data_IF_765314029514
#
_entry.id   IF_765314029514
#
_cell.length_a   1.000
_cell.length_b   1.000
_cell.length_c   1.000
_cell.angle_alpha   90.00
_cell.angle_beta   90.00
_cell.angle_gamma   90.00
#
_symmetry.space_group_name_H-M   'P 1'
#
loop_
_entity.id
_entity.type
_entity.pdbx_description
1 polymer ?
#
# COMPACT_ATOMS: atom_id res chain seq x y z
N UNK A 1 -13.28 -21.59 13.32
CA UNK A 1 -12.37 -22.38 12.85
C UNK A 1 -11.76 -21.46 11.63
N UNK A 2 -10.51 -20.52 11.77
CA UNK A 2 -10.41 -20.11 10.38
C UNK A 2 -9.25 -21.22 9.46
N UNK A 3 -10.13 -21.44 8.65
CA UNK A 3 -9.21 -22.15 7.92
C UNK A 3 -7.89 -21.72 7.15
N UNK A 4 -7.04 -21.96 7.05
CA UNK A 4 -5.16 -21.49 7.02
C UNK A 4 -5.85 -21.94 4.94
N UNK A 5 -5.26 -20.45 4.56
CA UNK A 5 -4.96 -20.09 3.11
C UNK A 5 -3.93 -20.97 2.96
N UNK A 6 -3.72 -21.94 1.51
CA UNK A 6 -2.75 -22.57 1.12
C UNK A 6 -1.33 -21.60 1.35
N UNK A 7 -0.39 -22.32 2.04
CA UNK A 7 1.29 -21.41 1.67
C UNK A 7 1.28 -20.82 0.35
N UNK A 8 1.11 -21.46 -0.90
CA UNK A 8 0.88 -21.30 -2.11
C UNK A 8 0.46 -20.06 -2.35
N UNK A 9 -0.33 -20.16 -1.99
CA UNK A 9 -1.84 -19.21 -2.70
C UNK A 9 -1.01 -17.71 -1.46
N UNK A 10 -1.16 -17.54 -0.40
CA UNK A 10 -0.08 -16.37 0.48
C UNK A 10 0.65 -16.30 -0.29
N UNK A 11 1.90 -17.22 -1.03
CA UNK A 11 3.17 -16.75 -1.12
C UNK A 11 2.88 -15.89 -2.69
N UNK A 12 1.72 -16.53 -3.79
CA UNK A 12 1.56 -15.95 -4.51
C UNK A 12 0.88 -14.47 -4.47
N UNK A 13 0.15 -14.39 -3.37
CA UNK A 13 -0.90 -13.35 -3.10
C UNK A 13 0.67 -12.24 -2.59
N UNK A 14 1.31 -12.40 -1.69
CA UNK A 14 2.30 -11.34 -1.14
C UNK A 14 3.29 -11.34 -2.29
N UNK A 15 3.50 -12.00 -3.25
CA UNK A 15 4.84 -12.34 -4.67
C UNK A 15 4.32 -10.91 -5.31
N UNK A 16 2.50 -10.85 -5.63
CA UNK A 16 2.47 -9.97 -6.33
C UNK A 16 1.78 -8.45 -6.03
N UNK A 17 1.76 -8.70 -4.66
CA UNK A 17 1.69 -7.51 -3.51
C UNK A 17 2.96 -6.97 -3.55
N UNK A 18 4.12 -7.60 -3.47
CA UNK A 18 5.14 -6.98 -3.18
C UNK A 18 5.72 -6.29 -4.48
N UNK A 19 5.32 -6.64 -5.85
CA UNK A 19 5.54 -5.93 -7.03
C UNK A 19 4.86 -5.25 -7.61
N UNK A 20 3.42 -4.72 -6.63
CA UNK A 20 2.89 -3.21 -7.10
C UNK A 20 2.96 -2.69 -5.85
N UNK A 21 3.65 -2.82 -4.68
CA UNK A 21 4.28 -1.76 -4.18
C UNK A 21 5.58 -1.62 -4.01
N UNK A 22 6.82 -2.36 -4.85
CA UNK A 22 8.08 -1.59 -5.63
C UNK A 22 7.66 -1.19 -6.57
N UNK A 23 6.53 -1.06 -7.65
CA UNK A 23 5.83 -0.32 -8.23
C UNK A 23 5.24 1.79 -7.86
N UNK A 24 4.92 1.24 -6.71
CA UNK A 24 4.19 2.16 -6.38
C UNK A 24 5.43 3.73 -5.55
N UNK A 25 6.37 2.79 -5.48
CA UNK A 25 7.72 3.40 -4.79
C UNK A 25 8.57 4.07 -5.51
N UNK A 26 8.18 3.82 -6.91
CA UNK A 26 9.04 4.04 -8.11
C UNK A 26 8.18 5.35 -8.73
N UNK A 27 7.44 5.61 -8.21
CA UNK A 27 6.68 7.07 -8.64
C UNK A 27 7.06 8.05 -7.73
N UNK A 28 7.32 7.61 -6.52
CA UNK A 28 7.71 8.82 -5.65
C UNK A 28 8.27 10.72 -6.08
N UNK A 29 8.72 10.13 -7.65
CA UNK A 29 9.24 12.05 -8.23
C UNK A 29 7.90 12.49 -8.56
N UNK A 30 6.91 11.78 -9.09
CA UNK A 30 5.98 12.51 -10.23
C UNK A 30 4.54 12.30 -9.63
N UNK A 31 4.13 11.82 -8.51
CA UNK A 31 3.44 12.00 -7.48
C UNK A 31 2.31 12.99 -7.44
N UNK A 32 2.64 14.40 -7.64
CA UNK A 32 1.72 15.47 -7.43
C UNK A 32 1.06 15.64 -8.94
N UNK A 33 1.42 15.43 -10.18
CA UNK A 33 0.65 15.57 -11.33
C UNK A 33 -0.27 14.43 -11.41
N UNK A 34 0.00 13.01 -11.43
CA UNK A 34 -0.61 11.93 -11.71
C UNK A 34 -1.75 12.06 -10.58
N UNK A 35 -2.31 12.70 -9.16
CA UNK A 35 -2.98 13.04 -8.46
C UNK A 35 -4.13 13.95 -9.07
N UNK A 36 -2.63 15.27 -9.85
CA UNK A 36 -3.70 16.38 -10.32
C UNK A 36 -4.70 15.74 -11.38
N UNK A 37 -3.96 14.96 -12.50
CA UNK A 37 -4.70 14.17 -13.74
C UNK A 37 -6.12 13.79 -13.34
N UNK A 38 -5.39 12.69 -11.94
CA UNK A 38 -6.78 11.61 -12.37
C UNK A 38 -8.05 12.45 -11.05
N UNK A 39 -7.91 13.46 -9.93
CA UNK A 39 -8.66 14.19 -9.52
C UNK A 39 -9.67 15.60 -10.64
N UNK A 40 -8.74 15.60 -11.89
CA UNK A 40 -9.55 16.51 -12.56
C UNK A 40 -10.30 15.80 -13.55
N UNK A 41 -10.45 14.53 -13.28
CA UNK A 41 -11.20 13.44 -14.60
C UNK A 41 -12.62 13.23 -14.31
N UNK A 42 -12.76 13.82 -13.21
CA UNK A 42 -14.32 13.42 -12.31
C UNK A 42 -14.46 14.73 -10.99
N UNK A 43 -15.53 15.16 -11.21
CA UNK A 43 -15.66 16.03 -9.88
C UNK A 43 -16.50 15.22 -9.03
N UNK A 44 -16.94 14.70 -9.32
CA UNK A 44 -17.33 13.59 -8.04
C UNK A 44 -16.68 12.74 -7.26
N UNK A 45 -15.65 12.03 -7.85
CA UNK A 45 -14.83 11.41 -7.45
C UNK A 45 -13.29 11.83 -7.19
N UNK A 46 -12.95 11.40 -6.00
CA UNK A 46 -11.56 11.98 -5.34
C UNK A 46 -10.62 10.67 -5.21
N UNK A 47 -9.07 10.60 -5.96
CA UNK A 47 -8.37 9.74 -5.60
C UNK A 47 -7.08 10.19 -4.77
N UNK A 48 -7.36 9.67 -3.80
CA UNK A 48 -6.19 9.60 -2.58
C UNK A 48 -5.14 9.09 -2.30
N UNK A 49 -3.77 9.43 -2.67
CA UNK A 49 -2.63 8.43 -2.73
C UNK A 49 -2.04 8.39 -1.35
N UNK A 50 -1.35 7.14 -0.78
CA UNK A 50 -1.39 6.58 0.29
C UNK A 50 0.70 6.68 0.01
N UNK A 51 1.96 7.61 0.45
CA UNK A 51 3.23 7.58 0.29
C UNK A 51 3.46 6.89 1.40
N UNK A 52 4.63 6.61 1.15
CA UNK A 52 5.64 5.85 2.30
C UNK A 52 6.58 7.09 3.18
N UNK A 53 5.93 6.63 4.34
CA UNK A 53 7.01 7.73 5.24
C UNK A 53 7.59 7.00 6.76
N UNK A 54 8.64 7.54 6.76
CA UNK A 54 9.28 6.77 7.70
C UNK A 54 9.56 5.32 7.66
N UNK A 55 9.88 4.70 6.03
CA UNK A 55 9.85 3.29 5.36
C UNK A 55 8.85 2.72 6.15
N UNK A 56 7.54 2.94 6.62
CA UNK A 56 5.96 2.68 6.54
C UNK A 56 5.19 3.26 5.37
N UNK A 57 4.49 2.47 4.68
CA UNK A 57 3.50 2.02 3.89
C UNK A 57 1.94 1.91 4.78
N UNK A 58 1.03 2.26 5.66
CA UNK A 58 -0.34 1.80 5.15
C UNK A 58 -1.05 1.21 4.03
N UNK A 59 -1.39 -0.05 3.57
CA UNK A 59 -2.11 -0.31 2.75
C UNK A 59 -3.29 -1.05 3.41
N UNK A 60 -4.44 -0.56 2.82
CA UNK A 60 -5.58 -1.26 3.37
C UNK A 60 -5.53 -1.73 5.16
N UNK A 61 -5.83 -3.02 5.14
CA UNK A 61 -5.76 -3.71 6.61
C UNK A 61 -4.23 -3.97 6.88
N UNK A 62 -3.21 -4.06 5.93
CA UNK A 62 -1.84 -4.46 5.98
C UNK A 62 -0.75 -2.60 6.11
N UNK A 63 0.13 -3.02 7.28
CA UNK A 63 1.07 -1.69 7.15
C UNK A 63 2.42 -2.70 6.57
N UNK A 64 2.61 -1.79 5.69
CA UNK A 64 4.12 -2.65 5.42
C UNK A 64 5.75 -1.56 5.61
N UNK A 65 6.10 -2.59 6.12
CA UNK A 65 7.86 -1.56 6.37
C UNK A 65 8.95 -2.32 5.60
N UNK A 66 9.51 -1.51 5.45
CA UNK A 66 10.68 -1.61 4.84
C UNK A 66 11.85 -2.05 6.05
N UNK A 67 12.38 -2.95 6.15
CA UNK A 67 13.86 -2.90 6.97
C UNK A 67 14.83 -2.86 6.26
N UNK A 68 15.84 -2.57 7.18
CA UNK A 68 17.34 -2.19 6.76
C UNK A 68 17.94 -3.18 5.90
N UNK A 69 17.79 -4.16 5.83
CA UNK A 69 18.20 -5.60 4.84
C UNK A 69 17.57 -5.52 3.48
N UNK A 70 16.40 -4.69 3.33
CA UNK A 70 15.97 -4.39 1.89
C UNK A 70 14.54 -5.53 1.69
N UNK A 71 14.33 -6.02 2.89
CA UNK A 71 13.12 -7.22 3.08
C UNK A 71 11.88 -6.30 3.19
N UNK A 72 11.06 -6.54 2.70
CA UNK A 72 9.28 -5.86 3.39
C UNK A 72 9.08 -6.90 4.63
N UNK A 73 8.26 -6.07 5.80
CA UNK A 73 7.66 -6.78 6.69
C UNK A 73 6.49 -6.06 6.76
N UNK A 74 5.45 -7.00 6.83
CA UNK A 74 4.23 -6.99 6.95
C UNK A 74 3.09 -7.33 8.25
N UNK A 75 2.74 -6.22 8.95
CA UNK A 75 1.74 -6.50 9.83
C UNK A 75 0.35 -5.96 9.70
N UNK A 76 -0.99 -6.28 10.70
CA UNK A 76 -1.95 -6.72 10.26
C UNK A 76 -2.15 -4.96 11.20
N UNK A 77 -2.51 -3.54 9.65
CA UNK A 77 -2.49 -2.78 9.93
C UNK A 77 -4.64 -2.32 10.46
N UNK A 78 -4.89 -1.40 11.36
CA UNK A 78 -6.04 -1.07 11.50
C UNK A 78 -5.95 0.45 11.34
N UNK A 79 -6.70 0.71 10.39
CA UNK A 79 -6.81 2.20 9.99
C UNK A 79 -7.45 2.61 11.47
N UNK A 80 -7.05 4.36 12.03
CA UNK A 80 -7.91 4.61 13.26
C UNK A 80 -9.31 4.80 12.86
N UNK A 81 -10.13 4.30 13.48
CA UNK A 81 -11.52 4.66 13.47
C UNK A 81 -11.92 5.61 13.73
N UNK A 82 -11.04 6.82 14.35
CA UNK A 82 -11.34 8.19 14.98
C UNK A 82 -10.70 9.43 14.33
N UNK A 83 -11.49 10.34 13.74
CA UNK A 83 -10.97 11.34 13.58
C UNK A 83 -11.67 12.27 14.15
N UNK A 84 -11.25 12.59 15.20
CA UNK A 84 -12.09 13.75 15.88
C UNK A 84 -12.46 15.54 15.40
#
# INVERSE_FOLDING_TARGET
MSSTLSPFLVNIYMEAFERKLRFAQMLNSSTAFFGACLNGAHTDAKFTMELEKDSTLPFLDVLVSRRPDGLLEHRVYRKPTHTD
#
